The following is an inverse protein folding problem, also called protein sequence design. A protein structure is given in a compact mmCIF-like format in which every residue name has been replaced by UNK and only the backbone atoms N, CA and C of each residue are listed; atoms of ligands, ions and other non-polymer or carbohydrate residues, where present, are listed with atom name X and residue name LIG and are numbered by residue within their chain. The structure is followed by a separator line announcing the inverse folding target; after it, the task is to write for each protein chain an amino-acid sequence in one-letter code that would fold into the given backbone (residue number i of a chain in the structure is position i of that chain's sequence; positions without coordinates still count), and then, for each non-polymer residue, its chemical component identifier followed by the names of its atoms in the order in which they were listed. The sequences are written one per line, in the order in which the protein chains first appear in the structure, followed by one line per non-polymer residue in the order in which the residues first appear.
data_IF_152169892287
#
_entry.id   IF_152169892287
#
_cell.length_a   1.000
_cell.length_b   1.000
_cell.length_c   1.000
_cell.angle_alpha   90.00
_cell.angle_beta   90.00
_cell.angle_gamma   90.00
#
_symmetry.space_group_name_H-M   'P 1'
#
loop_
_entity.id
_entity.type
_entity.pdbx_description
1 polymer ?
#
# COMPACT_ATOMS: atom_id res chain seq x y z
N UNK A 1 -37.68 29.87 3.06
CA UNK A 1 -36.68 29.32 1.77
C UNK A 1 -36.17 28.49 1.90
N UNK A 2 -36.23 27.03 1.97
CA UNK A 2 -35.38 25.83 2.22
C UNK A 2 -34.57 25.44 1.22
N UNK A 3 -33.50 26.51 1.27
CA UNK A 3 -32.53 25.69 0.17
C UNK A 3 -31.37 24.85 0.79
N UNK A 4 -31.64 23.95 1.07
CA UNK A 4 -31.00 22.90 1.88
C UNK A 4 -29.48 22.62 1.66
N UNK A 5 -29.17 21.65 2.45
CA UNK A 5 -28.15 20.95 2.72
C UNK A 5 -27.23 20.57 1.41
N UNK A 6 -26.48 21.38 0.98
CA UNK A 6 -25.34 21.31 0.42
C UNK A 6 -24.15 21.04 1.31
N UNK A 7 -24.10 20.98 2.70
CA UNK A 7 -23.06 20.60 3.56
C UNK A 7 -22.72 19.36 3.54
N UNK A 8 -23.11 19.07 2.16
CA UNK A 8 -22.73 17.42 1.79
C UNK A 8 -21.71 17.50 0.83
N UNK A 9 -20.14 17.94 1.40
CA UNK A 9 -18.90 18.01 0.92
C UNK A 9 -19.14 15.88 0.56
N UNK A 10 -19.10 15.50 -0.54
CA UNK A 10 -18.78 14.76 -0.68
C UNK A 10 -16.58 14.76 -0.37
N UNK A 11 -16.28 14.29 0.70
CA UNK A 11 -15.11 13.75 0.39
C UNK A 11 -14.41 13.43 -0.41
N UNK A 12 -14.77 13.80 -1.64
CA UNK A 12 -13.82 13.27 -2.74
C UNK A 12 -12.14 12.97 -2.65
N UNK A 13 -11.92 12.18 -2.44
CA UNK A 13 -10.47 11.37 -2.30
C UNK A 13 -10.03 11.53 -3.50
N UNK A 14 -9.51 13.25 -3.55
CA UNK A 14 -8.14 13.34 -3.95
C UNK A 14 -7.19 11.97 -3.14
N UNK A 15 -7.63 11.25 -3.27
CA UNK A 15 -6.63 10.06 -3.68
C UNK A 15 -5.68 10.38 -4.98
N UNK A 16 -4.68 10.69 -4.95
CA UNK A 16 -3.91 11.14 -6.37
C UNK A 16 -3.95 9.72 -7.10
N UNK A 17 -4.15 10.02 -8.40
CA UNK A 17 -3.92 8.73 -9.12
C UNK A 17 -2.74 7.72 -8.63
N UNK A 18 -1.56 9.00 -8.24
CA UNK A 18 -0.58 7.94 -7.60
C UNK A 18 -0.66 7.16 -6.40
N UNK A 19 -1.14 7.54 -5.36
CA UNK A 19 -1.84 7.06 -3.92
C UNK A 19 -2.16 5.62 -4.21
N UNK A 20 -2.71 5.54 -5.18
CA UNK A 20 -3.60 4.20 -5.27
C UNK A 20 -2.42 3.06 -6.01
N UNK A 21 -2.09 3.74 -7.10
CA UNK A 21 -1.12 3.19 -7.59
C UNK A 21 0.38 2.61 -6.79
N UNK A 22 0.82 3.54 -6.15
CA UNK A 22 1.79 3.80 -4.72
C UNK A 22 1.31 2.70 -3.88
N UNK A 23 0.42 2.22 -3.60
CA UNK A 23 -0.19 0.75 -3.03
C UNK A 23 0.20 -0.21 -3.46
N UNK A 24 -0.43 -0.47 -4.13
CA UNK A 24 0.02 -1.54 -5.13
C UNK A 24 1.14 -2.23 -5.35
N UNK A 25 2.12 -1.37 -6.13
CA UNK A 25 3.57 -1.38 -5.95
C UNK A 25 4.16 -1.85 -4.73
N UNK A 26 3.45 -1.14 -3.38
CA UNK A 26 4.14 -1.96 -2.42
C UNK A 26 3.57 -2.87 -1.59
N UNK A 27 2.21 -3.43 -2.65
CA UNK A 27 1.62 -4.33 -1.84
C UNK A 27 2.25 -5.65 -2.56
N UNK A 28 2.24 -5.27 -3.83
CA UNK A 28 2.72 -6.36 -4.70
C UNK A 28 4.79 -7.11 -4.47
N UNK A 29 5.62 -6.29 -3.60
CA UNK A 29 6.37 -6.01 -3.78
C UNK A 29 6.70 -6.92 -2.10
N UNK A 30 5.58 -6.38 -1.44
CA UNK A 30 5.75 -7.51 -0.11
C UNK A 30 5.46 -9.22 -0.22
N UNK A 31 4.56 -9.09 -1.09
CA UNK A 31 3.82 -10.16 -1.67
C UNK A 31 4.71 -11.08 -2.05
N UNK A 32 5.73 -10.84 -3.12
CA UNK A 32 6.38 -11.11 -4.19
C UNK A 32 7.56 -11.79 -3.34
N UNK A 33 8.21 -11.12 -2.25
CA UNK A 33 9.17 -11.30 -1.34
C UNK A 33 8.85 -12.13 -0.05
N UNK A 34 7.28 -12.34 -0.21
CA UNK A 34 6.63 -12.67 1.66
C UNK A 34 7.21 -14.25 0.81
N UNK A 35 6.24 -14.42 -0.23
CA UNK A 35 5.82 -16.27 -1.58
C UNK A 35 7.38 -16.07 -2.03
N UNK A 36 8.16 -15.35 -2.15
CA UNK A 36 9.99 -15.95 -2.32
C UNK A 36 10.58 -17.01 -1.37
N UNK A 37 10.35 -16.31 -0.17
CA UNK A 37 10.68 -16.37 1.16
C UNK A 37 9.83 -18.04 1.80
N UNK A 38 8.80 -17.44 1.90
CA UNK A 38 8.27 -18.68 2.33
C UNK A 38 8.17 -19.85 0.99
N UNK A 39 8.06 -19.80 -0.09
CA UNK A 39 8.44 -21.28 -0.74
C UNK A 39 9.87 -21.51 -0.82
N UNK A 40 11.06 -20.81 -0.68
CA UNK A 40 12.04 -21.39 -0.40
C UNK A 40 12.89 -21.73 1.02
N UNK A 41 12.29 -21.64 2.38
CA UNK A 41 11.94 -21.84 3.28
C UNK A 41 11.08 -22.49 4.41
N UNK A 42 9.91 -22.07 3.73
CA UNK A 42 8.84 -22.65 4.53
C UNK A 42 8.30 -21.75 5.75
N UNK A 43 9.20 -21.19 5.91
CA UNK A 43 9.55 -20.04 7.09
C UNK A 43 8.27 -18.87 7.31
N UNK A 44 6.90 -19.10 7.89
CA UNK A 44 5.63 -17.75 7.45
C UNK A 44 6.77 -17.10 8.41
N UNK A 45 6.98 -16.80 9.48
CA UNK A 45 7.45 -15.83 10.40
C UNK A 45 8.82 -14.82 9.67
N UNK A 46 9.36 -15.75 9.26
CA UNK A 46 10.93 -15.11 8.60
C UNK A 46 10.26 -14.22 7.42
N UNK A 47 9.52 -14.85 6.27
CA UNK A 47 8.43 -14.43 5.57
C UNK A 47 7.41 -13.34 5.48
N UNK A 48 7.10 -13.02 6.68
CA UNK A 48 6.50 -12.03 7.14
C UNK A 48 7.47 -10.59 7.43
N UNK A 49 8.13 -10.82 8.01
CA UNK A 49 9.38 -10.20 8.59
C UNK A 49 10.16 -9.37 7.46
N UNK A 50 11.20 -10.20 6.81
CA UNK A 50 11.40 -9.69 5.09
C UNK A 50 10.33 -9.31 4.44
N UNK A 51 9.25 -9.62 3.88
CA UNK A 51 8.28 -9.10 3.99
C UNK A 51 7.97 -7.45 3.62
N UNK A 52 7.72 -7.49 5.35
CA UNK A 52 7.74 -6.08 5.71
C UNK A 52 8.77 -5.04 5.50
N UNK A 53 10.13 -5.33 5.54
CA UNK A 53 11.23 -5.14 5.68
C UNK A 53 11.27 -4.50 4.29
N UNK A 54 11.13 -4.99 3.48
CA UNK A 54 10.99 -4.51 1.81
C UNK A 54 9.76 -3.80 1.61
N UNK A 55 8.50 -4.05 1.99
CA UNK A 55 7.72 -2.72 2.18
C UNK A 55 7.96 -1.85 2.92
N UNK A 56 8.65 -1.10 4.04
CA UNK A 56 8.81 -0.40 4.72
C UNK A 56 9.86 0.36 3.54
N UNK A 57 11.06 -0.14 2.77
CA UNK A 57 12.17 0.26 2.26
C UNK A 57 11.33 0.86 0.54
N UNK A 58 10.28 0.22 0.13
CA UNK A 58 9.55 -0.02 -0.96
C UNK A 58 8.68 1.53 -0.71
N UNK A 59 7.51 1.76 0.13
CA UNK A 59 7.08 3.05 1.00
C UNK A 59 8.40 4.22 0.62
N UNK A 60 9.46 4.25 1.31
CA UNK A 60 10.70 5.56 1.05
C UNK A 60 10.72 5.81 -0.29
N UNK A 61 11.11 4.54 -1.05
CA UNK A 61 11.32 4.87 -2.32
C UNK A 61 10.54 5.06 -2.86
N UNK A 62 9.20 4.91 -3.15
CA UNK A 62 8.29 5.41 -3.91
C UNK A 62 7.71 6.69 -3.67
N UNK A 63 7.54 6.95 -2.55
CA UNK A 63 7.21 8.57 -2.10
C UNK A 63 7.98 9.61 -2.15
N UNK A 64 9.46 8.98 -2.79
CA UNK A 64 10.73 10.20 -3.15
C UNK A 64 10.55 10.26 -4.69
N UNK A 65 10.28 9.24 -5.40
CA UNK A 65 9.66 9.56 -7.04
C UNK A 65 8.73 10.40 -7.66
#
# INVERSE_FOLDING_TARGET
MDRGLRNASPRDRKLLPGDWVERLIVGLLFAVSAAGIYILTGAVVSALLFGMLVAVVAIGVVSML
#
